data_IF_804084186626
#
_entry.id   IF_804084186626
#
_cell.length_a   1.000
_cell.length_b   1.000
_cell.length_c   1.000
_cell.angle_alpha   90.00
_cell.angle_beta   90.00
_cell.angle_gamma   90.00
#
_symmetry.space_group_name_H-M   'P 1'
#
loop_
_entity.id
_entity.type
_entity.pdbx_description
1 polymer ?
#
# COMPACT_ATOMS: atom_id res chain seq x y z
N UNK A 1 -8.61 -7.80 5.47
CA UNK A 1 -7.14 -6.94 5.39
C UNK A 1 -6.40 -7.70 5.10
N UNK A 2 -5.34 -7.57 4.49
CA UNK A 2 -3.44 -8.40 4.60
C UNK A 2 -2.76 -7.66 5.36
N UNK A 3 -2.43 -7.66 6.31
CA UNK A 3 -1.17 -6.82 7.32
C UNK A 3 0.01 -7.44 6.99
N UNK A 4 0.70 -6.47 8.02
CA UNK A 4 2.31 -6.85 7.55
C UNK A 4 2.61 -7.71 8.97
N UNK A 5 4.01 -6.85 9.31
CA UNK A 5 4.18 -7.67 10.85
C UNK A 5 3.10 -6.73 11.79
N UNK A 6 2.92 -8.01 12.24
CA UNK A 6 2.11 -7.94 13.67
C UNK A 6 2.59 -7.07 14.57
N UNK A 7 2.13 -6.13 15.10
CA UNK A 7 3.09 -5.09 16.74
C UNK A 7 3.93 -4.23 15.78
N UNK A 8 4.02 -3.98 14.98
CA UNK A 8 4.60 -3.14 14.05
C UNK A 8 4.02 -1.52 13.95
N UNK A 9 4.55 -0.54 14.45
CA UNK A 9 3.60 1.01 14.51
C UNK A 9 3.38 1.06 13.11
N UNK A 10 4.33 0.98 12.41
CA UNK A 10 3.72 1.15 10.67
C UNK A 10 2.28 0.54 9.64
N UNK A 11 2.90 -0.40 10.10
CA UNK A 11 1.44 -1.54 10.12
C UNK A 11 0.34 -1.58 10.40
N UNK A 12 0.24 -1.21 11.89
CA UNK A 12 -0.64 -0.71 12.39
C UNK A 12 -1.53 0.69 12.56
N UNK A 13 -1.11 1.37 12.14
CA UNK A 13 -1.07 2.72 11.72
C UNK A 13 -1.98 2.79 10.13
N UNK A 14 -1.35 2.14 9.22
CA UNK A 14 -2.05 1.79 7.95
C UNK A 14 -3.14 0.93 7.82
N UNK A 15 -3.50 -0.03 8.69
CA UNK A 15 -3.89 -0.97 9.21
C UNK A 15 -5.65 -0.10 9.82
N UNK A 16 -5.07 0.76 10.43
CA UNK A 16 -5.77 2.10 11.15
C UNK A 16 -6.80 2.88 10.16
N UNK A 17 -5.99 3.30 9.18
CA UNK A 17 -6.53 4.24 8.56
C UNK A 17 -7.52 3.56 7.46
N UNK A 18 -6.88 1.80 6.82
CA UNK A 18 -7.77 1.27 6.17
C UNK A 18 -9.15 1.11 6.71
N UNK A 19 -8.68 0.66 8.00
CA UNK A 19 -10.64 1.09 9.01
C UNK A 19 -11.64 2.11 8.46
N UNK A 20 -10.56 2.96 9.48
CA UNK A 20 -11.66 4.32 9.38
C UNK A 20 -12.23 4.61 8.29
N UNK A 21 -11.18 4.41 7.34
CA UNK A 21 -11.70 4.72 5.92
C UNK A 21 -12.90 4.02 4.87
N UNK A 22 -12.44 2.92 5.51
CA UNK A 22 -13.49 1.83 4.94
C UNK A 22 -14.85 1.90 5.67
N UNK A 23 -14.47 2.18 7.19
CA UNK A 23 -16.30 2.32 8.13
C UNK A 23 -17.12 3.61 7.31
N UNK A 24 -16.16 5.25 7.32
CA UNK A 24 -16.38 6.36 6.82
C UNK A 24 -17.24 6.41 5.01
N UNK A 25 -16.70 5.43 4.37
CA UNK A 25 -17.13 5.27 3.06
C UNK A 25 -18.48 4.39 3.51
N UNK A 26 -18.83 3.69 4.48
CA UNK A 26 -20.34 2.97 4.67
C UNK A 26 -19.86 1.76 4.14
N UNK A 27 -18.78 1.29 4.22
CA UNK A 27 -18.41 -0.29 4.54
C UNK A 27 -18.25 -0.98 5.87
N UNK A 28 -17.71 -2.12 5.70
CA UNK A 28 -17.49 -2.78 7.54
C UNK A 28 -16.40 -3.12 7.02
N UNK A 29 -16.08 -2.36 7.80
CA UNK A 29 -13.97 -3.14 8.16
C UNK A 29 -13.93 -4.97 9.03
N UNK A 30 -13.86 -5.69 8.41
CA UNK A 30 -13.91 -7.16 8.99
C UNK A 30 -12.52 -7.52 9.80
N UNK A 31 -13.01 -6.79 11.53
CA UNK A 31 -11.74 -6.78 12.34
C UNK A 31 -11.14 -8.69 12.64
N UNK A 32 -12.08 -9.23 12.41
CA UNK A 32 -11.63 -10.55 13.09
C UNK A 32 -11.47 -11.56 11.77
N UNK A 33 -11.19 -10.74 10.74
CA UNK A 33 -10.45 -11.37 9.07
C UNK A 33 -9.64 -10.77 8.94
N UNK A 34 -8.36 -10.11 9.28
CA UNK A 34 -7.06 -9.82 9.73
C UNK A 34 -5.87 -10.77 9.40
N UNK A 35 -5.72 -11.11 8.13
CA UNK A 35 -4.37 -12.06 7.65
C UNK A 35 -3.03 -10.97 7.63
N UNK A 36 -2.03 -11.58 8.56
CA UNK A 36 -0.92 -11.22 8.63
C UNK A 36 0.17 -11.89 8.02
N UNK A 37 0.53 -11.75 6.96
CA UNK A 37 1.88 -11.61 6.16
C UNK A 37 3.15 -10.90 5.98
N UNK A 38 3.58 -10.75 6.79
CA UNK A 38 4.98 -10.34 7.30
C UNK A 38 5.21 -9.59 6.82
N UNK A 39 4.95 -8.82 6.04
CA UNK A 39 5.01 -7.98 5.16
C UNK A 39 5.80 -8.77 3.49
N UNK A 40 5.38 -10.32 3.33
CA UNK A 40 5.92 -10.93 2.68
C UNK A 40 5.48 -11.66 1.37
N UNK A 41 5.41 -11.19 0.15
CA UNK A 41 4.43 -11.31 -0.71
C UNK A 41 4.37 -12.74 -1.04
N UNK A 42 4.78 -14.06 -0.79
CA UNK A 42 4.72 -15.60 -0.87
C UNK A 42 3.55 -15.98 0.34
N UNK A 43 3.42 -14.77 1.32
CA UNK A 43 2.56 -15.33 2.86
C UNK A 43 1.40 -14.73 2.19
N UNK A 44 1.17 -13.48 1.52
CA UNK A 44 0.08 -12.26 1.36
C UNK A 44 -0.77 -13.53 0.16
N UNK A 45 0.09 -14.66 -0.83
CA UNK A 45 -0.76 -15.50 -1.23
C UNK A 45 -1.34 -16.16 -0.40
N UNK A 46 -0.82 -17.14 0.42
CA UNK A 46 -1.63 -18.13 1.23
C UNK A 46 -2.39 -17.53 2.28
N UNK A 47 -2.51 -16.09 2.24
CA UNK A 47 -3.22 -15.20 2.84
C UNK A 47 -4.77 -14.98 2.36
N UNK A 48 -4.24 -14.82 1.11
CA UNK A 48 -5.56 -14.43 -0.12
C UNK A 48 -6.24 -15.78 -0.34
N UNK A 49 -5.95 -16.70 -0.32
CA UNK A 49 -6.01 -18.27 -0.90
C UNK A 49 -7.07 -18.42 0.69
N UNK A 50 -6.87 -18.20 1.64
CA UNK A 50 -7.36 -18.51 3.14
C UNK A 50 -8.72 -17.55 3.25
N UNK A 51 -8.59 -16.38 2.38
CA UNK A 51 -10.01 -15.22 2.24
C UNK A 51 -10.83 -15.82 1.43
N UNK A 52 -10.01 -16.28 0.35
CA UNK A 52 -11.33 -16.63 -0.66
C UNK A 52 -11.92 -18.34 -0.60
N UNK A 53 -10.88 -18.89 0.53
CA UNK A 53 -11.99 -19.96 0.83
C UNK A 53 -12.94 -19.60 2.22
N UNK A 54 -12.76 -18.98 2.03
CA UNK A 54 -13.54 -18.48 3.81
C UNK A 54 -14.81 -17.09 2.65
N UNK A 55 -14.54 -16.74 2.03
CA UNK A 55 -15.56 -15.89 1.64
C UNK A 55 -15.51 -16.08 -0.32
N UNK A 56 -16.09 -17.31 -0.28
CA UNK A 56 -16.45 -18.16 -1.82
C UNK A 56 -16.97 -17.13 -2.81
N UNK A 57 -18.05 -16.29 -2.16
CA UNK A 57 -18.91 -15.11 -3.13
C UNK A 57 -18.01 -13.64 -3.34
N UNK A 58 -16.78 -13.71 -3.02
CA UNK A 58 -15.83 -12.75 -2.87
C UNK A 58 -16.19 -11.81 -1.91
N UNK A 59 -15.14 -10.90 -1.57
CA UNK A 59 -15.13 -9.41 -1.17
C UNK A 59 -14.98 -7.93 -1.47
N UNK A 60 -15.50 -7.35 -1.33
CA UNK A 60 -15.50 -5.73 -2.08
C UNK A 60 -14.32 -5.15 -1.97
N UNK A 61 -13.50 -5.32 -1.09
CA UNK A 61 -12.20 -4.18 -0.90
C UNK A 61 -11.30 -5.45 -0.23
N UNK A 62 -9.99 -5.71 -0.92
CA UNK A 62 -8.77 -6.25 -0.11
C UNK A 62 -7.41 -4.75 0.08
N UNK A 63 -7.76 -4.33 1.55
CA UNK A 63 -6.12 -3.89 1.72
C UNK A 63 -5.29 -4.50 2.21
N UNK A 64 -4.52 -3.76 1.58
CA UNK A 64 -3.02 -4.74 1.97
C UNK A 64 -1.49 -3.49 2.54
N UNK A 65 -0.91 -3.65 3.60
CA UNK A 65 -0.09 -3.06 4.25
C UNK A 65 1.15 -2.85 3.25
N UNK A 66 1.48 -3.49 2.15
CA UNK A 66 2.36 -3.24 1.29
C UNK A 66 1.92 -3.34 -0.10
N UNK A 67 2.40 -2.92 -1.34
CA UNK A 67 2.19 -3.14 -2.60
C UNK A 67 2.40 -4.64 -3.03
N UNK A 68 3.81 -4.94 -2.45
CA UNK A 68 4.34 -6.57 -2.73
C UNK A 68 3.02 -7.60 -2.80
N UNK A 69 2.44 -7.22 -1.22
CA UNK A 69 1.39 -8.14 -1.13
C UNK A 69 0.45 -7.91 -1.37
N UNK A 70 -0.04 -6.93 -1.90
CA UNK A 70 -1.40 -6.42 -2.56
C UNK A 70 -1.38 -6.69 -4.20
N UNK A 71 -0.02 -6.64 -4.69
CA UNK A 71 0.02 -7.61 -6.24
C UNK A 71 -0.08 -8.64 -5.99
N UNK A 72 0.43 -9.67 -5.06
CA UNK A 72 0.39 -10.73 -4.80
C UNK A 72 -1.10 -12.00 -4.63
N UNK A 73 -1.94 -10.60 -3.71
CA UNK A 73 -3.09 -11.23 -3.68
C UNK A 73 -4.03 -10.88 -4.73
N UNK A 74 -3.81 -9.80 -5.38
CA UNK A 74 -4.51 -9.58 -6.51
C UNK A 74 -4.50 -10.45 -7.60
N UNK A 75 -3.34 -11.15 -7.62
CA UNK A 75 -2.66 -12.32 -8.70
C UNK A 75 -3.61 -13.66 -8.74
N UNK A 76 -3.63 -13.98 -7.12
CA UNK A 76 -3.77 -14.67 -6.48
C UNK A 76 -5.54 -15.01 -6.56
N UNK A 77 -6.02 -14.20 -6.80
CA UNK A 77 -7.09 -13.84 -7.16
C UNK A 77 -8.09 -13.76 -8.79
N UNK A 78 -7.13 -13.55 -9.53
CA UNK A 78 -7.32 -13.13 -10.63
C UNK A 78 -8.38 -14.21 -11.62
N UNK A 79 -7.88 -15.39 -11.48
CA UNK A 79 -8.90 -16.02 -12.18
C UNK A 79 -10.47 -16.62 -11.34
N UNK A 80 -10.34 -15.99 -9.81
CA UNK A 80 -11.71 -16.57 -9.45
C UNK A 80 -12.70 -15.06 -9.95
N UNK A 81 -13.72 -15.32 -10.29
CA UNK A 81 -14.95 -15.01 -10.93
C UNK A 81 -15.56 -14.20 -9.96
N UNK A 82 -15.99 -14.67 -8.52
CA UNK A 82 -16.35 -14.21 -7.53
C UNK A 82 -15.35 -12.71 -7.18
N UNK A 83 -13.89 -12.26 -7.35
CA UNK A 83 -13.53 -11.52 -6.86
C UNK A 83 -13.08 -10.47 -7.95
N UNK A 84 -13.59 -10.81 -9.47
CA UNK A 84 -13.46 -9.91 -9.86
C UNK A 84 -13.77 -8.07 -10.09
N UNK A 85 -14.81 -8.10 -9.07
CA UNK A 85 -15.01 -6.85 -9.37
C UNK A 85 -14.06 -6.19 -7.78
N UNK A 86 -13.19 -7.08 -6.98
CA UNK A 86 -12.82 -6.61 -5.77
C UNK A 86 -11.39 -5.73 -5.94
N UNK A 87 -11.83 -4.70 -5.28
CA UNK A 87 -10.83 -3.40 -5.49
C UNK A 87 -9.33 -3.80 -4.39
N UNK A 88 -8.53 -3.80 -4.99
CA UNK A 88 -6.77 -3.88 -4.53
C UNK A 88 -6.03 -3.09 -4.27
N UNK A 89 -5.74 -2.79 -3.18
CA UNK A 89 -5.58 -1.18 -2.50
C UNK A 89 -3.60 -1.61 -1.75
N UNK A 90 -3.05 -1.38 -2.40
CA UNK A 90 -1.35 -1.42 -1.50
C UNK A 90 -0.81 0.03 -1.46
N UNK A 91 0.04 -0.24 -0.82
CA UNK A 91 0.99 1.14 0.06
C UNK A 91 2.31 0.88 -0.01
N UNK A 92 3.15 2.13 -0.44
CA UNK A 92 4.31 2.67 -0.89
C UNK A 92 4.33 3.18 -2.16
N UNK A 93 3.58 2.89 -2.95
CA UNK A 93 3.71 3.35 -4.88
C UNK A 93 4.88 2.94 -5.31
N UNK A 94 5.21 1.73 -5.19
CA UNK A 94 6.69 1.41 -5.76
C UNK A 94 6.31 1.22 -7.51
N UNK A 95 7.10 1.40 -8.38
CA UNK A 95 7.19 1.48 -9.68
C UNK A 95 7.04 -0.25 -10.06
N UNK A 96 6.73 -1.50 -9.95
CA UNK A 96 6.33 -2.13 -9.99
C UNK A 96 4.69 -1.99 -9.73
N UNK A 97 4.04 -1.73 -8.29
CA UNK A 97 2.56 -1.35 -8.17
C UNK A 97 2.17 -0.44 -8.71
N UNK A 98 2.28 1.01 -9.80
CA UNK A 98 2.23 1.75 -10.32
C UNK A 98 2.36 1.35 -12.04
N UNK A 99 2.92 0.25 -12.37
CA UNK A 99 2.82 0.07 -13.37
C UNK A 99 1.33 -1.64 -13.11
N UNK A 100 1.23 -2.10 -12.35
CA UNK A 100 0.30 -2.90 -12.08
C UNK A 100 -0.97 -2.00 -11.86
N UNK A 101 -0.78 -1.13 -11.31
CA UNK A 101 -2.13 -0.40 -11.50
C UNK A 101 -2.88 0.36 -12.67
N UNK A 102 -1.81 0.58 -13.77
CA UNK A 102 -1.57 0.55 -15.48
C UNK A 102 -2.51 -0.22 -16.26
N UNK A 103 -2.02 -1.08 -15.80
CA UNK A 103 -2.38 -2.80 -16.41
C UNK A 103 -3.57 -3.12 -16.03
N UNK A 104 -4.35 -2.40 -14.97
CA UNK A 104 -5.68 -2.86 -13.95
C UNK A 104 -5.44 -4.32 -13.34
N UNK A 105 -4.39 -4.38 -12.73
CA UNK A 105 -3.73 -5.89 -11.82
C UNK A 105 -4.16 -4.91 -10.49
N UNK A 106 -3.97 -3.94 -10.06
CA UNK A 106 -4.24 -2.69 -8.53
C UNK A 106 -5.39 -2.20 -8.91
N UNK A 107 -5.59 -1.56 -8.20
CA UNK A 107 -6.93 -0.62 -8.51
C UNK A 107 -6.36 1.04 -7.98
N UNK A 108 -5.53 0.44 -6.54
CA UNK A 108 -4.54 1.82 -6.59
C UNK A 108 -3.63 1.35 -5.81
N UNK A 109 -2.25 2.46 -5.11
CA UNK A 109 -1.69 2.45 -4.20
C UNK A 109 -1.13 3.42 -3.27
N UNK A 110 -1.13 3.83 -2.06
CA UNK A 110 -0.54 4.83 -1.58
C UNK A 110 0.68 5.29 -1.36
N UNK A 111 0.96 6.15 -2.66
CA UNK A 111 2.68 6.08 -2.63
C UNK A 111 2.73 7.34 -1.75
N UNK A 112 4.37 6.25 -1.31
CA UNK A 112 4.80 7.12 0.03
C UNK A 112 5.81 8.33 -0.81
N UNK A 113 6.55 9.66 -0.55
CA UNK A 113 7.27 10.71 -1.32
C UNK A 113 8.83 9.88 -1.01
N UNK A 114 9.33 8.95 -1.64
CA UNK A 114 10.18 8.41 -1.36
C UNK A 114 11.40 9.48 -1.58
N UNK A 115 11.71 10.23 -2.88
CA UNK A 115 12.42 10.97 -2.93
C UNK A 115 12.97 12.28 -1.79
N UNK A 116 11.96 13.10 -1.39
CA UNK A 116 11.77 13.60 -0.28
C UNK A 116 12.19 13.13 1.40
N UNK A 117 11.46 11.95 1.58
CA UNK A 117 12.21 11.44 2.55
C UNK A 117 13.70 11.23 2.73
N UNK A 118 13.82 10.71 1.75
CA UNK A 118 15.34 10.93 1.58
C UNK A 118 16.49 12.12 1.78
N UNK A 119 15.83 12.81 0.64
CA UNK A 119 16.51 14.52 0.72
C UNK A 119 16.37 15.21 1.96
N UNK A 120 14.96 14.93 2.57
CA UNK A 120 15.04 15.71 3.49
C UNK A 120 15.76 15.44 4.93
N UNK A 121 15.67 14.01 4.84
CA UNK A 121 16.90 13.61 6.09
C UNK A 121 18.28 13.74 6.10
N UNK A 122 18.52 13.79 4.65
CA UNK A 122 19.88 14.34 4.85
C UNK A 122 19.92 15.82 4.71
N UNK A 123 19.38 16.46 4.79
CA UNK A 123 19.52 18.24 4.73
C UNK A 123 19.00 18.55 6.30
N UNK A 124 18.01 17.80 7.14
CA UNK A 124 18.12 17.91 8.55
C UNK A 124 19.36 17.28 9.51
N UNK A 125 20.03 16.16 8.79
CA UNK A 125 21.34 16.10 9.30
C UNK A 125 22.39 17.17 8.80
N UNK A 126 22.50 17.74 8.04
CA UNK A 126 23.15 18.93 7.92
C UNK A 126 23.13 20.34 8.71
N UNK A 127 21.81 20.18 8.59
CA UNK A 127 21.11 21.33 9.60
C UNK A 127 21.95 21.14 11.28
N UNK A 128 21.26 19.87 11.63
CA UNK A 128 21.96 19.03 12.95
C UNK A 128 23.65 19.65 13.04
N UNK A 129 24.23 19.57 12.30
CA UNK A 129 26.12 18.85 11.85
C UNK A 129 26.39 20.89 11.96
N UNK A 130 25.32 21.76 11.80
CA UNK A 130 26.18 23.18 11.31
C UNK A 130 25.10 23.85 12.43
N UNK A 131 25.02 22.96 13.44
CA UNK A 131 24.15 23.56 14.93
C UNK A 131 22.81 25.01 14.22
N UNK A 132 22.34 24.63 13.44
CA UNK A 132 20.82 25.11 12.66
C UNK A 132 19.61 25.26 13.44
N UNK A 133 18.78 25.59 14.13
CA UNK A 133 17.68 24.94 13.83
C UNK A 133 16.52 23.88 12.64
N UNK A 134 16.13 22.92 12.83
CA UNK A 134 15.41 22.09 12.69
C UNK A 134 14.27 21.84 13.10
N UNK A 135 13.22 21.21 11.82
CA UNK A 135 11.93 20.47 12.25
C UNK A 135 12.10 18.90 12.51
N UNK A 136 11.75 18.82 14.07
CA UNK A 136 11.96 17.61 15.01
C UNK A 136 10.79 16.25 13.51
N UNK A 137 9.47 17.68 12.96
CA UNK A 137 8.56 16.20 12.42
C UNK A 137 8.32 16.45 10.94
N UNK A 138 9.18 16.15 10.14
CA UNK A 138 8.95 16.41 8.36
C UNK A 138 8.05 15.71 8.02
N UNK A 139 6.52 16.32 7.47
CA UNK A 139 5.69 15.63 7.06
C UNK A 139 6.58 16.05 5.23
N UNK A 140 6.63 14.57 4.75
CA UNK A 140 6.99 14.57 3.51
C UNK A 140 5.42 13.93 2.39
N UNK A 141 4.60 13.49 3.22
CA UNK A 141 3.34 13.18 2.33
C UNK A 141 3.18 12.20 1.96
N UNK A 142 2.01 11.55 1.28
CA UNK A 142 1.55 10.44 0.70
C UNK A 142 0.38 11.06 -0.59
N UNK A 143 0.78 10.37 -1.60
CA UNK A 143 0.21 10.66 -3.09
C UNK A 143 -0.63 9.19 -3.26
N UNK A 144 -2.10 8.90 -3.40
CA UNK A 144 -3.02 8.44 -4.20
C UNK A 144 -2.49 8.21 -5.26
N UNK A 145 -2.13 7.02 -5.80
CA UNK A 145 -1.94 6.79 -7.22
C UNK A 145 -2.83 5.86 -7.60
N UNK A 146 -3.52 6.16 -8.91
CA UNK A 146 -4.70 5.38 -9.79
C UNK A 146 -4.18 5.58 -11.18
N UNK A 147 -5.52 4.94 -12.19
CA UNK A 147 -5.12 4.97 -13.82
C UNK A 147 -4.74 6.17 -14.18
N UNK A 148 -5.57 7.09 -13.40
CA UNK A 148 -4.95 8.47 -13.87
C UNK A 148 -3.77 9.13 -13.84
N UNK A 149 -3.42 8.74 -13.16
CA UNK A 149 -1.91 9.20 -12.40
C UNK A 149 -0.58 8.42 -12.76
N UNK A 150 -0.48 7.00 -12.64
CA UNK A 150 0.23 5.91 -12.41
C UNK A 150 1.34 6.37 -13.27
N UNK A 151 0.90 6.66 -14.75
CA UNK A 151 2.05 7.49 -15.79
C UNK A 151 2.72 8.31 -15.57
N UNK A 152 2.58 9.43 -14.68
CA UNK A 152 2.94 10.39 -14.14
C UNK A 152 4.02 10.08 -13.47
N UNK A 153 3.59 9.16 -12.43
CA UNK A 153 4.52 8.80 -11.15
C UNK A 153 5.32 7.97 -12.15
N UNK A 154 5.65 6.89 -12.55
CA UNK A 154 6.36 6.69 -13.34
C UNK A 154 7.61 7.47 -14.11
N UNK A 155 7.22 8.25 -14.73
CA UNK A 155 7.79 9.05 -15.51
C UNK A 155 8.79 10.17 -14.03
N UNK A 156 8.53 10.49 -12.81
CA UNK A 156 9.25 10.79 -11.75
C UNK A 156 10.33 9.86 -11.36
N UNK A 157 10.03 8.67 -11.80
CA UNK A 157 11.20 7.19 -11.37
C UNK A 157 12.15 7.76 -12.49
N UNK A 158 12.09 7.46 -13.63
CA UNK A 158 13.12 7.70 -14.74
C UNK A 158 13.75 9.23 -14.58
N UNK A 159 13.14 10.22 -13.61
CA UNK A 159 13.88 11.44 -13.57
C UNK A 159 14.82 11.12 -12.14
N UNK A 160 14.21 10.59 -11.22
CA UNK A 160 14.93 10.17 -10.08
C UNK A 160 15.92 8.98 -10.03
N UNK A 161 16.46 8.55 -11.03
CA UNK A 161 17.41 7.92 -11.66
C UNK A 161 18.06 8.01 -12.55
N UNK A 162 17.93 9.04 -13.06
CA UNK A 162 18.74 9.56 -13.99
C UNK A 162 19.81 10.62 -13.37
#
# INVERSE_FOLDING_TARGET
>A
EIAGVQGDATNEARMEGSREGTNEAGGEFLDNEIQYASAVADQAVTCMEAIMNKFPDGVAIICANNDDMAMAAARTAADNPAYANTIFLGFDGQQSACQAVLDGELTMTAAQNNFDIGYQAVETIVKILQGEDYDEVVDTGTEIITQDNAADRLARFDEWLA
#
